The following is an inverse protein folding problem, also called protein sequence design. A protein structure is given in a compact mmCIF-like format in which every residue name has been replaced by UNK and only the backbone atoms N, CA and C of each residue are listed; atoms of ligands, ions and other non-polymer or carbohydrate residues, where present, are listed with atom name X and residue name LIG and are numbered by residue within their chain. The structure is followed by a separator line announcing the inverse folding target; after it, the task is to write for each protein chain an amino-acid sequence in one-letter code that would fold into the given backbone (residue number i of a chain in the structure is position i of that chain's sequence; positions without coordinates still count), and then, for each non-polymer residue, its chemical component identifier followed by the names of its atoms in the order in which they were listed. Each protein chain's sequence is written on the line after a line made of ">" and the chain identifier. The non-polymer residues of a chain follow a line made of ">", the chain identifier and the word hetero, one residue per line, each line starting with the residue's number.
data_IF_379980145075
#
_entry.id   IF_379980145075
#
_cell.length_a   1.000
_cell.length_b   1.000
_cell.length_c   1.000
_cell.angle_alpha   90.00
_cell.angle_beta   90.00
_cell.angle_gamma   90.00
#
_symmetry.space_group_name_H-M   'P 1'
#
loop_
_entity.id
_entity.type
_entity.pdbx_description
1 polymer ?
#
# COMPACT_ATOMS: atom_id res chain seq x y z
N UNK A 1 -27.94 -25.36 90.74
CA UNK A 1 -26.42 -25.84 91.01
C UNK A 1 -25.94 -24.73 89.47
N UNK A 2 -25.50 -23.39 90.52
CA UNK A 2 -24.36 -22.85 90.91
C UNK A 2 -23.05 -22.81 89.99
N UNK A 3 -22.58 -22.22 89.28
CA UNK A 3 -22.31 -20.42 89.41
C UNK A 3 -21.37 -20.01 88.39
N UNK A 4 -21.13 -18.47 88.59
CA UNK A 4 -19.59 -18.02 88.03
C UNK A 4 -19.66 -17.80 86.87
N UNK A 5 -19.52 -16.50 86.34
CA UNK A 5 -19.46 -15.21 86.46
C UNK A 5 -18.07 -14.53 86.10
N UNK A 6 -18.19 -13.31 86.05
CA UNK A 6 -17.15 -12.46 84.72
C UNK A 6 -17.04 -11.79 83.66
N UNK A 7 -17.30 -10.99 83.10
CA UNK A 7 -17.28 -9.35 83.24
C UNK A 7 -17.83 -9.10 82.35
N UNK A 8 -18.37 -7.57 82.51
CA UNK A 8 -18.24 -6.45 82.01
C UNK A 8 -18.67 -6.44 80.58
N UNK A 9 -19.98 -5.74 79.44
CA UNK A 9 -20.36 -4.47 79.81
C UNK A 9 -19.34 -3.50 78.53
N UNK A 10 -20.45 -2.79 77.50
CA UNK A 10 -20.47 -1.52 76.49
C UNK A 10 -19.79 -1.81 75.51
N UNK A 11 -20.61 -1.53 74.02
CA UNK A 11 -19.85 -1.43 73.17
C UNK A 11 -20.92 -1.46 71.60
N UNK A 12 -21.07 -0.24 71.76
CA UNK A 12 -21.15 0.08 70.02
C UNK A 12 -22.20 -0.68 68.82
N UNK A 13 -23.24 -0.19 68.60
CA UNK A 13 -23.62 -0.89 67.04
C UNK A 13 -22.64 -0.39 66.19
N UNK A 14 -21.55 -1.08 65.99
CA UNK A 14 -20.81 -1.10 64.31
C UNK A 14 -21.84 -1.44 63.24
N UNK A 15 -22.48 -1.06 62.57
CA UNK A 15 -22.62 -0.54 61.10
C UNK A 15 -21.53 -1.04 60.12
N UNK A 16 -21.54 -2.23 60.05
CA UNK A 16 -20.45 -2.36 59.22
C UNK A 16 -20.93 -1.95 57.90
N UNK A 17 -20.31 -0.92 57.55
CA UNK A 17 -20.08 -0.23 56.06
C UNK A 17 -19.26 -1.66 55.39
N UNK A 18 -19.69 -2.63 55.03
CA UNK A 18 -18.74 -3.19 54.05
C UNK A 18 -18.12 -1.65 52.95
N UNK A 19 -17.26 -1.41 53.01
CA UNK A 19 -16.38 -1.35 52.01
C UNK A 19 -15.93 -1.87 50.52
N UNK A 20 -17.21 -1.86 50.16
CA UNK A 20 -16.41 -2.37 48.53
C UNK A 20 -15.90 -1.28 48.58
N UNK A 21 -14.31 -1.61 48.60
CA UNK A 21 -13.81 -1.09 47.43
C UNK A 21 -13.70 -2.07 45.99
N UNK A 22 -14.46 -0.97 45.50
CA UNK A 22 -14.32 -1.63 43.75
C UNK A 22 -12.76 -1.45 43.46
N UNK A 23 -12.10 -3.02 43.66
CA UNK A 23 -11.42 -2.78 42.42
C UNK A 23 -11.28 -2.22 41.63
N UNK A 24 -10.75 -0.94 41.05
CA UNK A 24 -10.74 -0.55 39.01
C UNK A 24 -10.16 -1.35 38.82
N UNK A 25 -10.91 -2.55 38.17
CA UNK A 25 -10.79 -3.16 37.27
C UNK A 25 -10.09 -2.46 35.94
N UNK A 26 -9.15 -2.26 35.76
CA UNK A 26 -8.59 -1.51 34.18
C UNK A 26 -8.98 -1.87 33.38
N UNK A 27 -10.25 -1.03 32.55
CA UNK A 27 -10.17 -1.40 30.91
C UNK A 27 -9.34 -1.64 30.34
N UNK A 28 -9.76 -2.93 29.65
CA UNK A 28 -8.84 -3.45 28.43
C UNK A 28 -7.82 -2.75 28.07
N UNK A 29 -8.12 -0.91 27.22
CA UNK A 29 -7.92 -0.39 26.69
C UNK A 29 -6.45 0.21 27.88
N UNK A 30 -6.62 0.51 29.06
CA UNK A 30 -5.96 0.73 29.89
C UNK A 30 -5.00 -0.34 30.44
N UNK A 31 -5.55 -1.89 30.52
CA UNK A 31 -4.29 -3.15 30.65
C UNK A 31 -3.36 -3.00 29.05
N UNK A 32 -3.91 -2.52 28.08
CA UNK A 32 -3.03 -2.61 26.82
C UNK A 32 -1.99 -1.14 27.36
N UNK A 33 -2.44 -0.64 27.21
CA UNK A 33 -1.69 1.15 27.53
C UNK A 33 -0.43 0.96 28.68
N UNK A 34 -1.07 0.20 29.67
CA UNK A 34 0.26 -0.48 30.68
C UNK A 34 0.95 -0.86 30.30
N UNK A 35 0.38 -2.27 29.38
CA UNK A 35 1.85 -3.43 28.79
C UNK A 35 2.65 -2.37 27.86
N UNK A 36 1.96 -1.16 27.18
CA UNK A 36 2.93 -0.53 26.44
C UNK A 36 3.97 0.62 26.96
N UNK A 37 3.38 0.58 27.96
CA UNK A 37 4.57 2.14 29.40
C UNK A 37 5.65 0.86 29.51
N UNK A 38 5.09 -0.98 30.18
CA UNK A 38 6.20 -1.65 30.60
C UNK A 38 7.14 -2.36 29.21
N UNK A 39 6.71 -2.07 28.06
CA UNK A 39 7.66 -2.83 27.18
C UNK A 39 8.39 -1.43 26.69
N UNK A 40 8.41 -0.27 26.70
CA UNK A 40 9.42 1.15 26.94
C UNK A 40 9.93 1.16 27.56
N UNK A 41 9.52 1.05 28.98
CA UNK A 41 10.14 0.80 29.95
C UNK A 41 11.63 -0.68 29.98
N UNK A 42 11.04 -1.24 29.53
CA UNK A 42 11.91 -2.49 28.97
C UNK A 42 12.83 -2.49 28.12
N UNK A 43 12.49 -1.46 26.68
CA UNK A 43 13.58 -0.97 25.92
C UNK A 43 14.50 -0.30 26.61
N UNK A 44 14.29 0.91 26.91
CA UNK A 44 14.56 1.80 27.76
C UNK A 44 15.65 1.61 28.91
N UNK A 45 15.54 0.39 29.79
CA UNK A 45 16.44 -0.38 30.15
C UNK A 45 17.28 -1.40 29.98
N UNK A 46 17.61 -2.07 28.53
CA UNK A 46 18.01 -2.88 27.57
C UNK A 46 17.20 -4.08 28.42
N UNK A 47 16.77 -4.59 28.91
CA UNK A 47 16.25 -5.61 29.71
C UNK A 47 15.67 -6.44 28.41
N UNK A 48 16.29 -7.46 27.98
CA UNK A 48 15.62 -8.13 26.19
C UNK A 48 15.27 -9.36 27.09
N UNK A 49 14.57 -10.31 28.34
CA UNK A 49 14.19 -10.91 28.81
C UNK A 49 12.58 -9.98 28.76
N UNK A 50 12.76 -8.75 29.77
CA UNK A 50 11.35 -8.38 30.18
C UNK A 50 10.83 -8.27 28.57
N UNK A 51 11.80 -7.16 27.69
CA UNK A 51 11.05 -7.36 26.42
C UNK A 51 10.37 -8.21 25.60
N UNK A 52 11.17 -9.69 25.63
CA UNK A 52 10.41 -10.68 25.42
C UNK A 52 9.44 -11.73 25.99
N UNK A 53 9.12 -11.23 27.19
CA UNK A 53 8.18 -11.41 27.73
C UNK A 53 6.45 -10.68 27.52
N UNK A 54 6.97 -9.51 26.55
CA UNK A 54 5.65 -9.06 26.34
C UNK A 54 4.90 -9.39 24.70
N UNK A 55 5.98 -10.44 24.41
CA UNK A 55 5.09 -11.42 22.97
C UNK A 55 5.04 -12.51 23.51
N UNK A 56 3.85 -13.10 22.51
CA UNK A 56 3.42 -14.14 22.55
C UNK A 56 4.18 -15.09 21.96
N UNK A 57 3.89 -16.52 22.75
CA UNK A 57 5.13 -17.43 22.52
C UNK A 57 4.96 -17.74 20.85
N UNK A 58 4.36 -17.89 20.18
CA UNK A 58 4.16 -17.83 18.64
C UNK A 58 4.36 -16.92 17.42
N UNK A 59 4.90 -15.31 18.74
CA UNK A 59 4.71 -14.07 17.75
C UNK A 59 5.47 -13.85 16.34
N UNK A 60 5.04 -13.16 15.49
CA UNK A 60 5.85 -12.32 14.62
C UNK A 60 6.85 -11.14 14.67
N UNK A 61 7.64 -11.01 14.45
CA UNK A 61 8.70 -9.22 14.30
C UNK A 61 9.01 -9.10 13.43
N UNK A 62 9.32 -8.39 12.57
CA UNK A 62 10.00 -7.81 11.74
C UNK A 62 11.27 -6.72 12.01
N UNK A 63 12.47 -6.84 12.03
CA UNK A 63 13.83 -6.54 12.85
C UNK A 63 13.75 -5.32 11.98
N UNK A 64 13.58 -4.24 12.40
CA UNK A 64 13.53 -2.48 11.76
C UNK A 64 14.79 -2.64 11.07
N UNK A 65 15.90 -2.95 11.71
CA UNK A 65 17.48 -3.21 11.21
C UNK A 65 17.85 -3.79 10.17
N UNK A 66 17.48 -5.01 9.83
CA UNK A 66 17.96 -6.26 8.89
C UNK A 66 17.17 -6.16 7.91
N UNK A 67 15.81 -6.36 8.53
CA UNK A 67 13.98 -7.06 7.44
C UNK A 67 14.05 -8.52 7.79
N UNK A 68 14.73 -9.02 8.28
CA UNK A 68 14.74 -10.15 8.85
C UNK A 68 13.27 -10.41 9.86
N UNK A 69 12.74 -11.42 9.53
CA UNK A 69 11.23 -11.75 9.98
C UNK A 69 11.65 -12.78 11.13
N UNK A 70 11.57 -12.69 12.64
CA UNK A 70 11.51 -13.58 13.73
C UNK A 70 10.44 -14.04 14.10
N UNK A 71 10.57 -15.18 14.25
CA UNK A 71 9.05 -16.38 14.81
C UNK A 71 9.24 -16.42 16.04
N UNK A 72 8.26 -16.89 16.84
CA UNK A 72 8.06 -17.48 18.32
C UNK A 72 9.47 -15.84 19.66
N UNK A 73 9.00 -16.45 20.46
CA UNK A 73 9.45 -15.64 21.59
C UNK A 73 10.88 -15.82 21.94
N UNK A 74 11.40 -16.36 21.38
CA UNK A 74 12.86 -16.88 21.48
C UNK A 74 13.77 -16.16 20.30
N UNK A 75 13.38 -16.18 19.20
CA UNK A 75 13.82 -15.48 18.04
C UNK A 75 13.58 -14.19 18.12
N UNK A 76 12.78 -13.69 18.10
CA UNK A 76 12.44 -12.14 18.90
C UNK A 76 13.15 -11.54 19.90
N UNK A 77 13.81 -12.25 20.78
CA UNK A 77 14.79 -12.32 22.24
C UNK A 77 16.21 -12.11 21.44
N UNK A 78 16.56 -12.76 20.61
CA UNK A 78 17.85 -13.45 19.77
C UNK A 78 17.82 -11.71 18.90
N UNK A 79 16.72 -11.48 18.76
CA UNK A 79 17.11 -10.09 18.00
C UNK A 79 17.11 -8.87 18.75
N UNK A 80 16.90 -8.81 19.63
CA UNK A 80 17.21 -7.54 20.32
C UNK A 80 18.28 -7.60 21.16
N UNK A 81 18.83 -8.81 21.23
CA UNK A 81 20.13 -9.24 22.36
C UNK A 81 21.53 -8.56 21.94
N UNK A 82 21.43 -8.47 20.39
CA UNK A 82 22.94 -7.47 20.20
C UNK A 82 22.51 -5.64 20.73
N UNK A 83 21.51 -5.53 21.15
CA UNK A 83 20.94 -4.20 21.46
C UNK A 83 20.89 -3.76 22.75
N UNK A 84 20.83 -5.08 23.80
CA UNK A 84 20.73 -4.92 25.04
C UNK A 84 22.58 -5.23 25.64
N UNK A 85 23.73 -5.74 24.67
CA UNK A 85 24.99 -5.37 24.91
C UNK A 85 25.58 -4.11 24.60
N UNK A 86 24.75 -3.26 23.71
CA UNK A 86 25.09 -1.90 23.92
C UNK A 86 25.47 -0.94 25.07
N UNK A 87 26.72 -0.28 25.40
CA UNK A 87 27.10 0.50 26.24
C UNK A 87 25.92 1.66 26.23
N UNK A 88 25.27 2.45 24.86
CA UNK A 88 24.57 3.45 24.77
C UNK A 88 23.50 3.07 23.91
N UNK A 89 22.44 2.85 25.02
CA UNK A 89 21.19 2.64 24.44
C UNK A 89 20.21 3.60 23.43
N UNK A 90 19.65 3.48 22.80
CA UNK A 90 19.06 4.09 22.11
C UNK A 90 17.63 4.31 23.01
N UNK A 91 16.91 5.31 23.24
CA UNK A 91 15.65 5.25 23.79
C UNK A 91 14.54 5.47 22.99
N UNK A 92 13.48 4.32 23.11
CA UNK A 92 11.89 4.45 22.72
C UNK A 92 11.27 5.34 23.31
N UNK A 93 10.23 6.14 22.82
CA UNK A 93 9.14 6.90 23.09
C UNK A 93 8.05 6.00 22.14
N UNK A 94 6.66 6.00 22.66
CA UNK A 94 5.82 6.12 21.91
C UNK A 94 4.34 6.22 21.85
N UNK A 95 4.02 6.94 20.55
CA UNK A 95 2.69 7.36 20.45
C UNK A 95 1.67 6.87 20.50
N UNK A 96 0.28 6.55 20.58
CA UNK A 96 -0.60 5.67 20.59
C UNK A 96 -1.67 6.57 19.99
N UNK A 97 -2.07 6.11 18.51
CA UNK A 97 -2.97 7.17 17.87
C UNK A 97 -4.40 6.49 18.38
N UNK A 98 -4.38 5.17 17.91
CA UNK A 98 -5.59 4.52 18.30
C UNK A 98 -5.51 3.59 19.51
N UNK A 99 -6.47 2.48 19.79
CA UNK A 99 -6.69 1.35 19.91
C UNK A 99 -7.64 1.05 19.75
N UNK A 100 -8.11 -0.56 18.60
CA UNK A 100 -9.72 -1.29 18.25
C UNK A 100 -9.73 -2.12 18.80
N UNK A 101 -10.71 -2.63 19.66
CA UNK A 101 -10.92 -4.02 19.73
C UNK A 101 -11.20 -5.00 18.59
N UNK A 102 -10.59 -6.16 17.89
CA UNK A 102 -11.24 -6.86 16.88
C UNK A 102 -12.38 -7.90 17.60
N UNK A 103 -11.73 -8.32 18.68
CA UNK A 103 -12.40 -9.08 19.80
C UNK A 103 -12.27 -8.44 21.28
N UNK A 104 -13.10 -9.59 22.24
CA UNK A 104 -12.88 -9.29 23.48
C UNK A 104 -11.56 -9.46 23.79
N UNK A 105 -10.42 -10.36 23.38
CA UNK A 105 -9.42 -11.20 23.37
C UNK A 105 -7.84 -10.75 22.32
N UNK A 106 -8.82 -9.59 21.44
CA UNK A 106 -7.68 -9.39 19.78
C UNK A 106 -8.21 -8.32 20.03
N UNK A 107 -7.11 -6.96 20.62
CA UNK A 107 -6.85 -5.63 19.53
C UNK A 107 -5.75 -5.21 18.79
N UNK A 108 -6.22 -4.06 18.49
CA UNK A 108 -5.47 -3.42 17.41
C UNK A 108 -4.88 -1.88 17.83
N UNK A 109 -3.43 -1.98 17.98
CA UNK A 109 -2.94 -0.72 18.42
C UNK A 109 -2.09 -0.23 16.90
N UNK A 110 -2.76 1.43 16.79
CA UNK A 110 -1.66 1.65 15.83
C UNK A 110 -1.07 3.23 16.31
N UNK A 111 0.08 3.78 15.97
CA UNK A 111 0.66 5.01 16.46
C UNK A 111 2.27 5.31 16.02
N UNK A 112 2.81 5.42 16.08
CA UNK A 112 4.82 6.17 16.23
C UNK A 112 5.16 5.96 17.52
N UNK A 113 6.28 5.27 16.81
CA UNK A 113 7.32 5.06 17.42
C UNK A 113 8.39 6.09 17.31
N UNK A 114 9.21 6.47 18.56
CA UNK A 114 10.29 7.65 18.16
C UNK A 114 11.65 6.77 18.63
N UNK A 115 12.51 6.47 18.01
CA UNK A 115 13.76 6.09 18.15
C UNK A 115 15.05 6.70 18.50
N UNK A 116 15.96 6.98 19.25
CA UNK A 116 16.88 8.26 19.25
C UNK A 116 18.00 7.82 20.42
N UNK A 117 19.42 7.91 19.74
CA UNK A 117 20.77 8.19 21.22
C UNK A 117 20.64 9.73 21.69
N UNK A 118 20.59 9.85 22.64
CA UNK A 118 21.26 11.35 23.54
C UNK A 118 21.77 12.39 22.46
N UNK A 119 20.83 13.66 22.07
CA UNK A 119 21.60 14.55 21.14
C UNK A 119 21.37 14.05 19.64
N UNK A 120 21.01 13.35 19.51
CA UNK A 120 20.66 12.91 17.65
C UNK A 120 19.01 12.62 17.22
N UNK A 121 19.16 13.44 16.20
CA UNK A 121 17.31 13.62 15.82
C UNK A 121 16.82 12.09 15.69
N UNK A 122 15.90 11.91 15.93
CA UNK A 122 15.07 10.76 16.37
C UNK A 122 14.35 10.23 14.88
N UNK A 123 14.70 8.80 14.78
CA UNK A 123 14.15 7.77 13.52
C UNK A 123 12.27 7.74 14.51
N UNK A 124 12.08 7.70 13.46
CA UNK A 124 10.43 8.08 13.70
C UNK A 124 9.68 6.49 12.65
N UNK A 125 9.28 6.10 13.23
CA UNK A 125 8.38 4.56 13.14
C UNK A 125 6.78 4.94 12.81
N UNK A 126 6.12 4.46 12.17
CA UNK A 126 4.38 4.12 12.11
C UNK A 126 4.99 2.82 12.35
N UNK A 127 3.77 2.12 12.71
CA UNK A 127 3.32 0.88 13.36
C UNK A 127 2.16 0.68 13.71
N UNK A 128 1.82 -0.78 13.84
CA UNK A 128 0.36 -1.56 14.00
C UNK A 128 1.17 -2.76 14.68
N UNK A 129 0.67 -3.03 15.69
CA UNK A 129 0.39 -3.86 17.05
C UNK A 129 -0.51 -4.56 17.00
N UNK A 130 -0.55 -6.00 16.60
CA UNK A 130 -1.55 -6.69 17.29
C UNK A 130 -1.41 -7.44 18.87
N UNK A 131 -2.56 -7.45 19.38
CA UNK A 131 -2.44 -7.85 21.04
C UNK A 131 -3.52 -8.84 20.90
N UNK A 132 -2.58 -10.37 21.44
CA UNK A 132 -3.73 -10.99 22.72
C UNK A 132 -3.62 -11.06 23.46
N UNK A 133 -4.56 -11.56 24.36
CA UNK A 133 -4.36 -12.37 25.44
C UNK A 133 -4.82 -13.55 25.80
N UNK A 134 -3.76 -13.74 26.38
CA UNK A 134 -3.28 -15.15 26.71
C UNK A 134 -2.76 -15.27 28.15
N UNK A 135 -3.37 -16.21 29.39
CA UNK A 135 -3.20 -16.08 30.02
C UNK A 135 -3.66 -15.34 31.16
N UNK A 136 -4.67 -14.35 30.95
CA UNK A 136 -5.30 -13.06 30.83
C UNK A 136 -4.27 -11.73 31.43
N UNK A 137 -3.05 -11.79 30.13
CA UNK A 137 -2.27 -10.81 29.80
C UNK A 137 -2.58 -10.54 28.56
N UNK A 138 -2.20 -9.15 27.90
CA UNK A 138 -2.02 -8.87 27.19
C UNK A 138 -0.61 -8.88 26.33
N UNK A 139 -0.29 -9.56 25.10
CA UNK A 139 0.54 -9.59 24.89
C UNK A 139 0.80 -9.21 23.37
N UNK A 140 2.04 -9.35 22.72
CA UNK A 140 2.24 -8.39 21.17
C UNK A 140 1.83 -10.11 20.39
N UNK A 141 1.08 -10.00 19.62
CA UNK A 141 1.58 -11.41 18.41
C UNK A 141 2.60 -10.93 17.54
N UNK A 142 1.67 -9.74 16.79
CA UNK A 142 2.75 -9.15 16.05
C UNK A 142 3.01 -7.73 15.72
N UNK A 143 3.70 -7.30 14.98
CA UNK A 143 4.48 -5.39 15.14
C UNK A 143 5.17 -5.67 13.82
N UNK A 144 4.55 -4.22 13.11
CA UNK A 144 4.64 -4.53 12.05
C UNK A 144 4.92 -2.69 11.78
N UNK A 145 6.89 -2.19 11.74
CA UNK A 145 6.98 -1.08 11.73
C UNK A 145 7.32 -0.71 10.42
N UNK A 146 6.97 0.81 9.82
CA UNK A 146 7.46 1.07 8.71
C UNK A 146 8.25 2.61 9.19
N UNK A 147 9.43 3.29 8.91
CA UNK A 147 10.24 4.16 9.20
C UNK A 147 9.39 5.19 8.23
N UNK A 148 8.94 6.33 8.93
CA UNK A 148 8.29 7.71 8.64
C UNK A 148 9.09 8.49 7.57
N UNK A 149 10.41 8.20 7.37
CA UNK A 149 10.77 8.94 5.88
C UNK A 149 10.44 7.57 5.07
N UNK A 150 10.77 6.14 5.30
CA UNK A 150 9.95 5.23 4.18
C UNK A 150 8.50 5.25 4.00
N UNK A 151 7.79 6.19 4.66
CA UNK A 151 6.39 6.98 4.46
C UNK A 151 6.18 8.02 3.32
N UNK A 152 7.19 9.20 4.01
CA UNK A 152 7.57 9.98 3.24
C UNK A 152 7.89 9.88 1.66
N UNK A 153 8.85 8.18 1.60
CA UNK A 153 9.52 7.88 0.27
C UNK A 153 8.78 6.23 0.32
N UNK A 154 7.31 6.29 0.76
CA UNK A 154 6.49 5.47 0.43
C UNK A 154 6.18 5.59 -0.83
N UNK A 155 6.11 5.57 -2.01
CA UNK A 155 6.17 6.68 -2.94
C UNK A 155 4.31 6.57 -3.12
N UNK A 156 3.64 7.14 -2.45
CA UNK A 156 2.50 7.40 -3.10
C UNK A 156 1.76 6.41 -4.12
N UNK A 157 0.63 5.76 -3.90
CA UNK A 157 0.64 4.80 -4.82
C UNK A 157 0.82 5.73 -6.82
N UNK A 158 0.29 7.15 -6.06
CA UNK A 158 1.10 8.16 -7.04
C UNK A 158 2.35 7.21 -8.33
N UNK A 159 3.39 7.54 -7.65
CA UNK A 159 4.75 6.47 -7.45
C UNK A 159 5.18 5.55 -8.09
N UNK A 160 4.35 4.56 -8.01
CA UNK A 160 4.21 3.10 -8.25
C UNK A 160 4.04 3.32 -9.65
N UNK A 161 2.11 3.69 -10.03
CA UNK A 161 1.66 3.88 -11.05
C UNK A 161 2.53 4.67 -11.87
N UNK A 162 3.14 6.02 -11.72
CA UNK A 162 4.07 6.55 -12.42
C UNK A 162 5.08 6.12 -12.97
N UNK A 163 6.01 5.41 -12.15
CA UNK A 163 6.89 4.48 -12.11
C UNK A 163 7.42 3.61 -13.38
N UNK A 164 6.25 2.71 -12.97
CA UNK A 164 5.40 1.56 -14.15
C UNK A 164 5.05 2.18 -15.54
N UNK A 165 4.70 3.56 -15.34
CA UNK A 165 4.35 3.87 -16.82
C UNK A 165 5.15 4.44 -17.36
N UNK A 166 6.39 5.43 -16.44
CA UNK A 166 7.88 6.34 -17.09
C UNK A 166 8.21 5.72 -18.41
N UNK A 167 8.52 4.52 -18.83
CA UNK A 167 8.35 3.82 -20.20
C UNK A 167 7.82 4.39 -20.88
N UNK A 168 7.04 4.88 -21.02
CA UNK A 168 5.55 5.30 -21.96
C UNK A 168 5.53 6.81 -21.85
N UNK A 169 6.36 7.39 -20.72
CA UNK A 169 6.83 9.18 -21.14
C UNK A 169 6.67 9.44 -22.49
N UNK A 170 7.33 9.10 -22.79
CA UNK A 170 8.38 9.18 -24.44
C UNK A 170 7.11 9.54 -25.17
N UNK A 171 5.55 9.13 -25.19
CA UNK A 171 4.24 9.40 -25.84
C UNK A 171 3.80 10.19 -25.42
N UNK A 172 4.27 11.28 -24.59
CA UNK A 172 3.58 12.43 -24.15
C UNK A 172 3.83 13.30 -25.44
N UNK A 173 2.82 14.18 -26.00
CA UNK A 173 3.13 15.09 -26.35
C UNK A 173 2.19 15.21 -27.75
N UNK A 174 1.90 15.61 -28.81
CA UNK A 174 1.43 15.57 -30.25
C UNK A 174 2.05 14.62 -30.90
N UNK A 175 1.36 13.82 -31.56
CA UNK A 175 1.97 13.13 -32.58
C UNK A 175 0.62 12.68 -33.62
N UNK A 176 1.39 13.07 -34.90
CA UNK A 176 0.90 12.71 -36.34
C UNK A 176 1.22 11.69 -37.03
N UNK A 177 0.34 11.08 -37.83
CA UNK A 177 0.60 10.01 -38.51
C UNK A 177 -0.19 10.64 -39.79
N UNK A 178 0.72 10.56 -40.82
CA UNK A 178 0.04 11.17 -42.37
C UNK A 178 0.22 9.88 -43.45
N UNK A 179 -0.92 9.25 -43.80
CA UNK A 179 -0.70 8.76 -44.91
C UNK A 179 -1.23 8.83 -46.19
N UNK A 180 -1.53 8.26 -47.33
CA UNK A 180 -2.22 8.03 -48.03
C UNK A 180 -4.05 8.41 -47.98
N UNK A 181 -4.18 9.69 -47.35
CA UNK A 181 -5.78 9.49 -47.79
C UNK A 181 -5.98 9.43 -46.42
N UNK A 182 -5.60 9.32 -45.24
CA UNK A 182 -5.66 9.15 -43.69
C UNK A 182 -4.89 10.04 -42.97
N UNK A 183 -4.99 11.20 -41.74
CA UNK A 183 -4.66 11.08 -41.20
C UNK A 183 -4.74 11.31 -39.79
N UNK A 184 -4.04 10.71 -39.24
CA UNK A 184 -4.28 10.57 -37.75
C UNK A 184 -3.98 11.19 -36.46
N UNK A 185 -4.73 12.16 -35.69
CA UNK A 185 -3.65 13.12 -34.79
C UNK A 185 -3.73 12.17 -33.48
N UNK A 186 -3.02 12.44 -33.00
CA UNK A 186 -2.90 11.80 -30.89
C UNK A 186 -2.14 12.85 -30.45
N UNK A 187 -2.60 13.11 -29.51
CA UNK A 187 -2.57 13.66 -28.53
C UNK A 187 -2.84 13.62 -27.17
N UNK A 188 -1.05 13.34 -26.41
CA UNK A 188 -1.27 12.39 -25.22
C UNK A 188 -0.80 12.95 -23.87
N UNK A 189 -1.44 13.17 -22.85
CA UNK A 189 -0.54 13.92 -21.57
C UNK A 189 -0.92 12.88 -20.39
N UNK A 190 -0.11 13.36 -19.43
CA UNK A 190 -0.37 12.62 -18.21
C UNK A 190 -2.09 13.12 -17.57
N UNK A 191 -2.86 12.34 -16.95
CA UNK A 191 -3.91 12.45 -16.18
C UNK A 191 -3.05 13.46 -14.70
N UNK A 192 -4.21 13.84 -13.66
CA UNK A 192 -3.74 14.47 -12.33
C UNK A 192 -3.75 13.54 -12.01
N UNK A 193 -1.74 13.99 -10.96
CA UNK A 193 -1.04 13.00 -10.50
C UNK A 193 -0.26 11.92 -11.09
N UNK A 194 -0.40 11.92 -12.89
CA UNK A 194 0.80 11.70 -13.62
C UNK A 194 0.79 9.93 -13.18
N UNK A 195 -0.62 9.18 -12.79
CA UNK A 195 -0.75 8.10 -13.01
C UNK A 195 -1.40 7.38 -14.23
N UNK A 196 -2.00 8.35 -14.76
CA UNK A 196 -2.18 7.62 -16.05
C UNK A 196 -1.85 8.08 -17.22
N UNK A 197 -1.71 8.10 -18.21
CA UNK A 197 -1.50 8.63 -19.55
C UNK A 197 -3.33 8.37 -20.26
N UNK A 198 -3.56 10.02 -20.63
CA UNK A 198 -4.75 10.38 -21.39
C UNK A 198 -4.27 10.81 -22.49
N UNK A 199 -4.89 9.70 -23.76
CA UNK A 199 -4.37 10.15 -25.16
C UNK A 199 -5.72 10.19 -26.14
N UNK A 200 -5.85 11.20 -26.62
CA UNK A 200 -6.73 11.64 -27.65
C UNK A 200 -6.45 11.68 -28.56
N UNK A 201 -7.49 10.63 -29.90
CA UNK A 201 -7.01 10.18 -31.15
C UNK A 201 -7.76 11.21 -32.18
N UNK A 202 -7.86 11.28 -33.45
CA UNK A 202 -8.57 12.25 -34.39
C UNK A 202 -8.21 11.28 -35.33
N UNK A 203 -8.91 11.30 -36.12
CA UNK A 203 -8.63 10.13 -37.34
C UNK A 203 -9.81 10.70 -38.58
N UNK A 204 -8.99 11.39 -39.27
CA UNK A 204 -9.55 11.93 -40.74
C UNK A 204 -9.34 10.77 -42.23
N UNK A 205 -10.10 11.24 -42.85
CA UNK A 205 -10.60 10.36 -44.08
C UNK A 205 -10.73 10.92 -44.65
N UNK A 206 -9.92 11.48 -46.10
CA UNK A 206 -10.39 12.19 -47.17
C UNK A 206 -10.70 13.62 -47.04
N UNK A 207 -10.01 14.49 -46.18
CA UNK A 207 -10.48 15.35 -44.82
C UNK A 207 -11.76 15.63 -44.31
N UNK A 208 -12.47 14.39 -44.37
CA UNK A 208 -13.62 14.67 -43.12
C UNK A 208 -13.48 13.67 -42.12
N UNK A 209 -13.59 13.90 -40.44
CA UNK A 209 -13.41 13.37 -39.68
C UNK A 209 -14.20 12.54 -39.18
N UNK A 210 -13.56 10.90 -39.52
CA UNK A 210 -13.92 9.85 -39.75
C UNK A 210 -14.33 9.17 -38.13
N UNK A 211 -13.37 9.59 -36.74
CA UNK A 211 -13.52 8.98 -36.30
C UNK A 211 -12.78 9.64 -34.74
N UNK A 212 -13.22 9.82 -33.84
CA UNK A 212 -12.56 10.51 -32.42
C UNK A 212 -12.62 9.59 -31.54
N UNK A 213 -11.59 9.62 -30.62
CA UNK A 213 -11.50 8.90 -29.25
C UNK A 213 -10.55 8.85 -28.52
N UNK A 214 -10.81 8.70 -26.71
CA UNK A 214 -10.12 8.63 -25.86
C UNK A 214 -9.54 7.34 -25.43
N UNK A 215 -8.47 7.02 -25.33
CA UNK A 215 -7.34 6.00 -24.61
C UNK A 215 -7.31 6.03 -23.07
N UNK A 216 -7.06 5.64 -22.24
CA UNK A 216 -6.81 5.84 -21.12
C UNK A 216 -5.70 4.70 -21.22
N UNK A 217 -4.89 5.00 -20.68
CA UNK A 217 -3.52 3.80 -20.25
C UNK A 217 -2.67 4.20 -18.69
N UNK A 218 -3.12 3.51 -18.23
CA UNK A 218 -2.71 3.16 -16.42
C UNK A 218 -1.84 1.51 -16.34
N UNK A 219 -1.33 1.60 -14.76
CA UNK A 219 -0.58 0.79 -14.32
C UNK A 219 -2.16 0.08 -13.55
N UNK A 220 -1.69 -1.85 -13.31
CA UNK A 220 -2.65 -2.14 -12.53
C UNK A 220 -1.80 -3.20 -11.85
N UNK A 221 -1.55 -2.71 -10.40
CA UNK A 221 -0.87 -3.53 -9.67
C UNK A 221 -1.37 -4.54 -9.25
N UNK A 222 -2.58 -5.33 -9.36
CA UNK A 222 -3.35 -6.43 -9.21
C UNK A 222 -2.88 -7.26 -9.97
N UNK A 223 -2.79 -6.82 -11.33
CA UNK A 223 -1.55 -8.00 -12.22
C UNK A 223 -0.49 -7.58 -12.59
N UNK A 224 -0.17 -6.47 -11.82
CA UNK A 224 1.46 -6.58 -12.04
C UNK A 224 1.25 -5.83 -13.84
N UNK A 225 0.84 -5.41 -14.20
CA UNK A 225 0.67 -4.88 -15.93
C UNK A 225 -0.12 -3.50 -16.28
N UNK A 226 0.12 -3.17 -17.00
CA UNK A 226 0.16 -1.91 -18.00
C UNK A 226 -1.28 -2.01 -18.63
N UNK A 227 -2.42 -1.62 -18.32
CA UNK A 227 -3.68 -1.71 -19.02
C UNK A 227 -4.16 -0.52 -19.97
N UNK A 228 -4.90 -0.61 -20.78
CA UNK A 228 -5.88 0.13 -21.08
C UNK A 228 -7.49 0.36 -21.48
N UNK A 229 -7.80 1.34 -21.70
CA UNK A 229 -8.96 1.30 -22.16
C UNK A 229 -9.55 2.90 -23.13
N UNK A 230 -9.79 2.09 -24.31
CA UNK A 230 -10.51 3.16 -25.50
C UNK A 230 -11.70 3.01 -25.69
N UNK A 231 -12.16 4.49 -26.30
CA UNK A 231 -13.52 4.42 -25.87
C UNK A 231 -13.71 5.66 -27.64
N UNK A 232 -14.37 5.35 -28.22
CA UNK A 232 -14.69 6.21 -29.30
C UNK A 232 -15.93 7.19 -29.58
N UNK A 233 -16.14 8.07 -30.47
CA UNK A 233 -17.31 8.25 -30.71
C UNK A 233 -18.18 7.93 -31.36
N UNK A 234 -18.55 6.67 -31.87
CA UNK A 234 -19.49 6.21 -32.14
C UNK A 234 -20.01 5.14 -31.39
N UNK A 235 -19.45 5.28 -30.04
CA UNK A 235 -20.07 4.09 -28.78
C UNK A 235 -19.25 2.92 -28.61
N UNK A 236 -18.49 2.84 -29.53
CA UNK A 236 -17.55 2.02 -29.39
C UNK A 236 -16.33 1.19 -28.22
N UNK A 237 -16.19 0.60 -27.41
CA UNK A 237 -15.05 0.52 -26.57
C UNK A 237 -14.18 -0.87 -26.63
N UNK A 238 -13.15 -0.84 -25.68
CA UNK A 238 -12.44 -2.01 -25.76
C UNK A 238 -11.63 -1.87 -24.86
N UNK A 239 -11.05 -2.92 -24.31
CA UNK A 239 -9.41 -3.18 -23.28
C UNK A 239 -8.57 -3.46 -24.15
N UNK A 240 -7.17 -3.06 -23.45
CA UNK A 240 -6.21 -2.93 -24.06
C UNK A 240 -4.92 -4.06 -22.89
N UNK A 241 -3.74 -4.57 -23.30
CA UNK A 241 -2.98 -5.50 -22.16
C UNK A 241 -1.87 -4.68 -22.98
N UNK A 242 -1.00 -3.65 -22.65
CA UNK A 242 0.71 -3.59 -22.99
C UNK A 242 1.98 -4.11 -22.29
N UNK A 243 2.45 -4.75 -23.20
CA UNK A 243 3.30 -6.12 -22.98
C UNK A 243 4.96 -5.19 -23.37
N UNK A 244 5.89 -5.03 -22.95
CA UNK A 244 7.31 -4.66 -23.66
C UNK A 244 7.94 -5.69 -23.79
N UNK A 245 8.76 -5.98 -25.62
CA UNK A 245 9.12 -6.83 -25.86
C UNK A 245 9.95 -6.54 -27.23
N UNK A 246 11.03 -6.46 -26.80
CA UNK A 246 12.76 -6.39 -28.00
C UNK A 246 12.59 -4.82 -28.04
N UNK A 247 12.49 -3.67 -27.24
CA UNK A 247 12.32 -2.29 -26.75
C UNK A 247 11.16 -1.86 -27.68
N UNK A 248 10.21 -3.02 -28.10
CA UNK A 248 8.71 -2.20 -28.45
C UNK A 248 7.52 -2.87 -27.14
N UNK A 249 6.30 -2.02 -27.46
CA UNK A 249 5.67 -2.11 -26.91
C UNK A 249 4.69 -3.12 -28.15
N UNK A 250 4.16 -4.44 -27.44
CA UNK A 250 2.80 -4.90 -27.92
C UNK A 250 1.53 -4.64 -27.37
N UNK A 251 0.74 -4.31 -27.84
CA UNK A 251 -0.28 -4.18 -26.86
C UNK A 251 -1.98 -4.67 -27.91
N UNK A 252 -2.59 -5.66 -26.74
CA UNK A 252 -3.21 -6.65 -27.56
C UNK A 252 -4.85 -5.67 -27.03
N UNK A 253 -5.40 -5.64 -27.97
CA UNK A 253 -7.16 -4.89 -27.79
C UNK A 253 -8.21 -6.06 -27.94
N UNK A 254 -9.12 -5.89 -27.60
CA UNK A 254 -10.40 -6.86 -27.35
C UNK A 254 -11.60 -5.83 -27.01
N UNK A 255 -12.39 -5.64 -27.97
CA UNK A 255 -13.98 -4.67 -27.61
C UNK A 255 -14.81 -4.74 -28.46
N UNK A 256 -16.19 -4.10 -28.35
CA UNK A 256 -17.00 -4.18 -28.83
C UNK A 256 -17.53 -2.69 -29.34
N UNK A 257 -18.14 -3.29 -30.84
CA UNK A 257 -18.34 -1.55 -31.68
C UNK A 257 -19.47 -1.38 -31.69
N UNK A 258 -19.95 -0.30 -32.35
CA UNK A 258 -21.13 -0.02 -32.11
C UNK A 258 -22.10 -0.32 -32.39
N UNK A 259 -22.37 -1.67 -33.45
CA UNK A 259 -23.06 -2.13 -33.82
C UNK A 259 -23.32 -3.47 -32.94
N UNK A 260 -22.52 -4.11 -31.79
CA UNK A 260 -22.27 -4.96 -30.87
C UNK A 260 -21.61 -5.87 -31.42
N UNK A 261 -20.82 -5.82 -32.25
CA UNK A 261 -19.80 -7.01 -33.02
C UNK A 261 -18.68 -6.79 -31.93
N UNK A 262 -17.86 -7.99 -31.63
CA UNK A 262 -16.61 -7.85 -30.79
C UNK A 262 -15.69 -8.18 -32.50
N UNK A 263 -14.66 -7.13 -31.66
CA UNK A 263 -13.42 -6.38 -32.04
C UNK A 263 -12.17 -7.04 -31.14
N UNK A 264 -11.38 -7.44 -32.07
CA UNK A 264 -9.50 -7.84 -31.44
C UNK A 264 -8.43 -7.39 -32.44
N UNK A 265 -7.80 -7.24 -31.75
CA UNK A 265 -6.28 -6.40 -32.43
C UNK A 265 -5.23 -6.92 -31.66
N UNK A 266 -4.23 -6.77 -32.37
CA UNK A 266 -2.81 -6.66 -31.74
C UNK A 266 -1.42 -5.12 -32.23
N UNK A 267 -1.10 -4.24 -31.61
CA UNK A 267 -0.92 -3.01 -32.12
C UNK A 267 0.53 -3.24 -31.81
N UNK A 268 1.82 -2.91 -32.25
CA UNK A 268 2.99 -2.59 -32.04
C UNK A 268 3.40 -1.42 -32.47
N UNK A 269 3.78 -1.07 -31.17
CA UNK A 269 4.68 0.63 -31.10
C UNK A 269 6.17 -0.05 -30.67
N UNK A 270 6.45 0.97 -31.71
CA UNK A 270 8.50 1.39 -31.66
C UNK A 270 8.78 2.39 -31.52
N UNK A 271 9.25 2.90 -30.26
CA UNK A 271 10.17 4.47 -30.45
C UNK A 271 11.12 4.45 -31.98
N UNK A 272 11.25 5.18 -32.41
CA UNK A 272 12.74 5.47 -33.36
C UNK A 272 13.72 6.26 -32.88
N UNK A 273 12.82 7.77 -32.23
CA UNK A 273 13.85 8.44 -32.02
C UNK A 273 12.71 9.57 -31.01
N UNK A 274 13.41 10.76 -30.56
CA UNK A 274 12.66 11.55 -30.04
C UNK A 274 11.25 12.03 -30.41
N UNK A 275 11.35 12.66 -31.56
CA UNK A 275 10.61 12.73 -32.73
C UNK A 275 9.57 11.93 -33.73
N UNK A 276 9.98 10.24 -33.41
CA UNK A 276 9.59 9.51 -34.54
C UNK A 276 9.12 8.02 -33.48
N UNK A 277 7.61 7.72 -33.94
CA UNK A 277 7.45 6.13 -33.91
C UNK A 277 7.09 5.59 -34.48
N UNK A 278 7.50 3.86 -34.82
CA UNK A 278 6.72 3.38 -35.87
C UNK A 278 5.48 2.51 -35.11
N UNK A 279 4.30 2.44 -35.53
CA UNK A 279 3.10 1.95 -35.29
C UNK A 279 2.76 0.94 -36.62
N UNK A 280 2.30 -0.20 -35.91
CA UNK A 280 1.65 -1.32 -36.92
C UNK A 280 0.89 -2.02 -35.95
N UNK A 281 -0.22 -2.37 -36.81
CA UNK A 281 -1.73 -2.97 -36.30
C UNK A 281 -1.93 -4.44 -36.82
N UNK A 282 -1.52 -5.60 -36.27
CA UNK A 282 -1.44 -6.89 -37.17
C UNK A 282 -3.12 -8.13 -36.23
N UNK A 283 -3.02 -8.91 -37.17
CA UNK A 283 -4.39 -9.76 -36.73
C UNK A 283 -5.32 -8.95 -36.34
N UNK A 284 -6.15 -8.03 -36.77
CA UNK A 284 -7.36 -7.57 -37.04
C UNK A 284 -8.44 -8.73 -37.21
N UNK A 285 -9.94 -8.17 -36.53
CA UNK A 285 -10.98 -9.25 -36.39
C UNK A 285 -12.32 -8.67 -36.26
N UNK A 286 -12.82 -8.65 -36.83
CA UNK A 286 -14.30 -8.51 -36.37
C UNK A 286 -14.82 -10.06 -36.24
N UNK A 287 -15.80 -10.08 -35.02
CA UNK A 287 -16.60 -11.20 -35.03
C UNK A 287 -15.97 -12.46 -35.07
N UNK A 288 -14.58 -12.72 -35.10
CA UNK A 288 -13.64 -13.74 -35.48
C UNK A 288 -12.98 -13.57 -37.06
N UNK A 289 -13.68 -12.81 -37.80
CA UNK A 289 -12.90 -12.84 -38.99
C UNK A 289 -11.90 -11.58 -39.36
N UNK A 290 -10.86 -12.27 -39.85
CA UNK A 290 -9.75 -11.60 -39.84
C UNK A 290 -9.97 -10.47 -41.14
N UNK A 291 -9.07 -9.47 -40.52
CA UNK A 291 -9.16 -8.24 -41.33
C UNK A 291 -7.54 -7.85 -41.81
N UNK A 292 -7.05 -7.30 -42.89
CA UNK A 292 -5.85 -6.78 -43.13
C UNK A 292 -5.59 -6.19 -42.55
N UNK A 293 -4.13 -6.47 -42.10
CA UNK A 293 -3.14 -5.77 -41.71
C UNK A 293 -2.90 -4.14 -41.75
N UNK A 294 -2.45 -3.22 -41.05
CA UNK A 294 -2.46 -1.88 -41.26
C UNK A 294 -1.15 -1.48 -40.83
N UNK A 295 -0.45 -0.65 -41.43
CA UNK A 295 1.06 -0.01 -41.09
C UNK A 295 1.65 -1.32 -41.85
N UNK A 296 3.60 -0.94 -41.41
CA UNK A 296 3.70 0.23 -40.77
C UNK A 296 3.55 1.59 -40.79
N UNK A 297 3.08 2.42 -40.17
CA UNK A 297 3.25 3.60 -39.93
C UNK A 297 4.13 4.35 -39.46
N UNK A 298 4.78 5.31 -39.92
CA UNK A 298 5.74 6.68 -38.82
C UNK A 298 5.14 7.81 -38.89
N UNK A 299 4.73 7.65 -37.27
CA UNK A 299 4.51 8.87 -36.42
C UNK A 299 5.34 9.78 -36.11
N UNK A 300 4.67 11.11 -36.39
CA UNK A 300 5.96 12.07 -36.25
C UNK A 300 5.11 12.92 -34.86
N UNK A 301 5.92 13.55 -34.41
CA UNK A 301 5.77 14.36 -32.91
C UNK A 301 5.71 15.48 -33.77
N UNK A 302 4.69 16.35 -33.11
CA UNK A 302 4.62 18.13 -33.78
C UNK A 302 5.47 19.07 -32.50
N UNK A 303 5.43 19.98 -33.23
CA UNK A 303 5.96 21.30 -32.10
C UNK A 303 4.81 21.86 -31.51
N UNK A 304 5.13 22.27 -30.24
CA UNK A 304 4.43 22.87 -29.60
C UNK A 304 3.66 24.05 -30.05
N UNK A 305 2.37 23.97 -30.17
CA UNK A 305 1.38 25.05 -30.63
C UNK A 305 1.37 26.26 -29.62
#
# INVERSE_FOLDING_TARGET
>A
MKAQTFLTALGLAMLTFCNIQAEETLSAEDEIMASVVSYIAAFNAGDCDRLADHWAENAEYLCRTTGAKAVGREQIRAQFAEQCQQADLPKLSVEVDSIRFVKPDVAIEEGVAKIAHEGEEPELFSYTAVHVKEENQWKLDSVHETHVANQLSNPSPVSDARQQLEPLAWLIGHWVDKSEGSIVETNTRWAKNETFLIRSFKVEVSGVIDLEGTEVVGWDPANQRIRGWVFDSDGGFAQEHWHQENGSWLIKAAGVLPDGRTAASLRTIRRIDDEKYESHSLGRSVDGELLPDVGPFHVIRQGEQ
#
